data_IF_877078410671
#
_entry.id   IF_877078410671
#
_cell.length_a   1.000
_cell.length_b   1.000
_cell.length_c   1.000
_cell.angle_alpha   90.00
_cell.angle_beta   90.00
_cell.angle_gamma   90.00
#
_symmetry.space_group_name_H-M   'P 1'
#
loop_
_entity.id
_entity.type
_entity.pdbx_description
1 polymer ?
#
# COMPACT_ATOMS: atom_id res chain seq x y z
N UNK A 1 14.74 33.09 14.34
CA UNK A 1 13.79 33.11 14.16
C UNK A 1 13.07 32.55 13.46
N UNK A 2 11.79 32.10 13.05
CA UNK A 2 11.27 30.97 12.55
C UNK A 2 11.41 31.15 10.55
N UNK A 3 10.81 30.14 9.77
CA UNK A 3 11.64 30.28 8.68
C UNK A 3 10.46 31.14 7.76
N UNK A 4 10.32 31.83 7.36
CA UNK A 4 9.03 32.89 6.43
C UNK A 4 8.60 32.28 5.39
N UNK A 5 8.54 30.62 5.05
CA UNK A 5 7.76 29.64 5.00
C UNK A 5 7.05 29.50 5.79
N UNK A 6 6.88 29.34 7.00
CA UNK A 6 5.92 29.08 7.80
C UNK A 6 4.86 30.60 7.76
N UNK A 7 3.95 30.40 7.51
CA UNK A 7 2.64 31.61 7.49
C UNK A 7 1.89 31.74 8.28
N UNK A 8 1.73 30.31 8.87
CA UNK A 8 0.10 30.20 10.17
C UNK A 8 0.54 30.96 11.18
N UNK A 9 -0.22 32.01 11.89
CA UNK A 9 -0.20 32.27 13.03
C UNK A 9 -0.24 31.38 14.25
N UNK A 10 -1.08 30.32 13.96
CA UNK A 10 -1.01 29.28 15.04
C UNK A 10 -0.14 28.52 15.47
N UNK A 11 0.53 28.16 13.83
CA UNK A 11 2.20 27.00 14.30
C UNK A 11 3.07 28.21 14.90
N UNK A 12 3.08 29.60 14.42
CA UNK A 12 4.18 30.22 14.62
C UNK A 12 3.82 30.17 16.39
N UNK A 13 2.76 30.56 16.76
CA UNK A 13 2.55 30.94 18.30
C UNK A 13 2.90 29.60 19.33
N UNK A 14 2.45 28.48 18.91
CA UNK A 14 2.89 27.16 19.45
C UNK A 14 4.49 27.44 19.48
N UNK A 15 5.17 27.29 18.13
CA UNK A 15 6.64 27.39 18.44
C UNK A 15 7.50 28.22 19.00
N UNK A 16 7.16 29.97 19.36
CA UNK A 16 7.82 30.08 19.81
C UNK A 16 7.92 30.42 21.12
N UNK A 17 6.98 29.34 21.80
CA UNK A 17 7.27 29.17 23.41
C UNK A 17 8.59 27.95 23.71
N UNK A 18 8.83 27.03 22.28
CA UNK A 18 9.69 25.98 22.35
C UNK A 18 10.99 26.14 21.80
N UNK A 19 11.06 27.04 20.58
CA UNK A 19 12.26 27.14 19.86
C UNK A 19 13.17 28.39 20.60
N UNK A 20 14.15 28.11 20.85
CA UNK A 20 15.28 28.74 21.75
C UNK A 20 16.68 28.57 20.78
N UNK A 21 17.47 30.19 20.47
CA UNK A 21 18.44 29.88 20.36
C UNK A 21 19.78 28.72 20.37
N UNK A 22 19.67 27.92 19.97
CA UNK A 22 20.95 26.98 20.07
C UNK A 22 22.09 26.48 19.01
N UNK A 23 22.84 26.87 19.01
CA UNK A 23 23.78 27.12 17.73
C UNK A 23 24.65 25.65 18.18
N UNK A 24 24.66 25.18 19.05
CA UNK A 24 25.39 23.57 19.72
C UNK A 24 24.64 22.64 18.86
N UNK A 25 23.16 22.57 18.83
CA UNK A 25 22.16 21.70 18.62
C UNK A 25 22.39 22.21 17.37
N UNK A 26 22.26 23.42 16.73
CA UNK A 26 22.18 23.64 14.92
C UNK A 26 23.60 23.03 14.37
N UNK A 27 24.50 22.92 15.32
CA UNK A 27 26.08 22.25 14.33
C UNK A 27 25.63 20.66 14.26
N UNK A 28 25.55 19.89 15.63
CA UNK A 28 25.20 18.53 15.89
C UNK A 28 24.66 18.27 14.71
N UNK A 29 22.93 18.88 14.79
CA UNK A 29 22.09 18.48 13.18
C UNK A 29 22.94 18.44 11.97
N UNK A 30 23.32 19.96 11.22
CA UNK A 30 23.96 20.42 10.40
C UNK A 30 25.17 18.92 10.01
N UNK A 31 25.91 18.74 11.12
CA UNK A 31 27.02 17.78 11.00
C UNK A 31 26.24 16.33 10.81
N UNK A 32 25.37 16.23 11.24
CA UNK A 32 24.61 14.34 11.02
C UNK A 32 23.86 14.19 9.88
N UNK A 33 23.27 15.66 9.78
CA UNK A 33 22.27 15.49 8.12
C UNK A 33 22.97 15.93 6.91
N UNK A 34 24.37 16.65 7.04
CA UNK A 34 25.20 16.85 6.12
C UNK A 34 26.10 15.59 5.59
N UNK A 35 25.80 14.32 6.20
CA UNK A 35 26.32 13.11 5.76
C UNK A 35 25.76 12.46 4.04
N UNK A 36 26.25 11.82 3.12
CA UNK A 36 25.71 11.09 2.49
C UNK A 36 25.22 9.97 2.62
N UNK A 37 25.54 9.05 4.23
CA UNK A 37 25.03 8.22 4.29
C UNK A 37 23.92 7.84 5.51
N UNK A 38 22.99 7.74 5.11
CA UNK A 38 21.69 7.98 6.29
C UNK A 38 21.14 6.94 7.26
N UNK A 39 22.05 5.72 6.94
CA UNK A 39 21.44 4.54 7.48
C UNK A 39 22.50 4.84 9.38
N UNK A 40 20.55 4.66 9.62
CA UNK A 40 21.03 4.54 11.49
C UNK A 40 21.10 6.37 11.72
N UNK A 41 20.49 6.80 10.75
CA UNK A 41 20.01 8.78 11.24
C UNK A 41 18.94 8.85 12.54
N UNK A 42 18.58 8.15 12.77
CA UNK A 42 17.57 8.23 13.75
C UNK A 42 18.19 7.86 15.17
N UNK A 43 18.67 7.18 15.34
CA UNK A 43 19.73 6.89 16.83
C UNK A 43 20.72 7.97 16.51
N UNK A 44 21.34 8.76 15.46
CA UNK A 44 22.36 9.40 15.36
C UNK A 44 21.57 11.01 16.36
N UNK A 45 20.27 10.98 15.40
CA UNK A 45 19.70 12.55 15.69
C UNK A 45 19.01 12.27 17.15
N UNK A 46 18.27 11.06 17.72
CA UNK A 46 17.52 11.11 18.74
C UNK A 46 18.56 9.88 19.37
N UNK A 47 19.21 9.91 19.96
CA UNK A 47 20.15 8.49 20.89
C UNK A 47 19.65 7.77 21.78
N UNK A 48 18.44 8.90 22.39
CA UNK A 48 17.67 7.91 23.48
C UNK A 48 16.66 7.22 23.21
N UNK A 49 16.54 6.78 21.54
CA UNK A 49 14.81 6.38 20.56
C UNK A 49 15.29 4.98 21.11
N UNK A 50 14.01 4.39 21.66
CA UNK A 50 14.12 2.30 22.06
C UNK A 50 13.76 1.80 21.01
N UNK A 51 12.19 2.28 20.63
CA UNK A 51 11.72 1.19 19.42
C UNK A 51 11.28 2.89 18.40
N UNK A 52 10.45 2.30 17.32
CA UNK A 52 9.15 3.31 16.39
C UNK A 52 8.31 2.33 16.79
N UNK A 53 7.28 3.54 17.28
CA UNK A 53 5.55 3.37 17.21
C UNK A 53 5.29 3.39 16.01
N UNK A 54 5.31 2.41 14.95
CA UNK A 54 4.43 2.50 13.76
C UNK A 54 4.03 1.04 13.05
N UNK A 55 3.02 1.39 12.64
CA UNK A 55 2.44 -0.03 11.71
C UNK A 55 2.90 -0.89 10.58
N UNK A 56 3.61 -1.75 10.77
CA UNK A 56 3.97 -2.44 9.82
C UNK A 56 3.77 -3.81 9.49
N UNK A 57 2.10 -4.27 9.32
CA UNK A 57 1.62 -5.01 9.33
C UNK A 57 1.01 -4.60 7.84
N UNK A 58 0.39 -5.84 7.52
CA UNK A 58 -0.50 -5.92 5.74
C UNK A 58 0.73 -4.71 5.21
N UNK A 59 -0.34 -4.09 3.89
CA UNK A 59 0.56 -3.23 3.34
C UNK A 59 1.46 -2.57 3.38
N UNK A 60 1.72 -2.17 5.17
CA UNK A 60 3.00 -1.44 5.57
C UNK A 60 3.91 -2.23 5.68
N UNK A 61 4.20 -3.58 5.36
CA UNK A 61 5.44 -3.97 5.68
C UNK A 61 6.42 -4.31 4.76
N UNK A 62 6.15 -3.84 3.62
CA UNK A 62 6.75 -3.15 2.50
C UNK A 62 8.08 -2.13 3.00
N UNK A 63 7.66 -1.39 3.73
CA UNK A 63 8.72 -0.55 4.53
C UNK A 63 10.20 -0.23 5.79
N UNK A 64 9.40 -2.30 6.16
CA UNK A 64 10.22 -2.76 7.09
C UNK A 64 12.01 -2.53 6.56
N UNK A 65 11.90 -3.01 5.50
CA UNK A 65 13.57 -2.48 5.32
C UNK A 65 14.02 -1.33 4.67
N UNK A 66 13.51 -0.10 4.60
CA UNK A 66 13.81 1.18 4.97
C UNK A 66 13.59 1.77 6.19
N UNK A 67 13.00 1.04 6.77
CA UNK A 67 12.32 1.56 8.29
C UNK A 67 13.48 0.71 9.44
N UNK A 68 14.46 -0.12 9.37
CA UNK A 68 15.51 -0.80 9.14
C UNK A 68 17.02 -0.18 9.23
N UNK A 69 16.84 0.76 7.96
CA UNK A 69 17.86 1.10 7.72
C UNK A 69 18.23 2.50 7.99
N UNK A 70 17.05 3.40 7.90
CA UNK A 70 17.31 4.70 9.17
C UNK A 70 17.14 4.47 10.26
N UNK A 71 16.64 3.56 10.91
CA UNK A 71 16.83 3.38 12.55
C UNK A 71 18.36 2.32 12.66
N UNK A 72 19.13 1.86 11.72
CA UNK A 72 19.98 0.82 12.46
C UNK A 72 18.96 -0.60 13.50
N UNK A 73 18.05 -0.87 12.79
CA UNK A 73 17.22 -1.89 13.55
C UNK A 73 16.72 -1.61 14.81
N UNK A 74 16.25 -0.48 15.06
CA UNK A 74 15.35 -0.35 16.29
C UNK A 74 14.29 -1.43 16.08
N UNK A 75 13.45 -1.72 17.28
CA UNK A 75 12.17 -2.07 17.19
C UNK A 75 11.31 -1.64 16.88
N UNK A 76 10.32 -2.54 15.76
CA UNK A 76 9.16 -1.77 15.02
C UNK A 76 7.88 -2.45 16.05
N UNK A 77 7.31 -1.78 16.87
CA UNK A 77 6.34 -1.55 17.62
C UNK A 77 4.85 -1.61 16.60
N UNK A 78 4.22 -2.24 16.45
CA UNK A 78 2.89 -2.35 16.51
C UNK A 78 2.09 -2.61 17.53
N UNK A 79 1.51 -1.25 17.46
CA UNK A 79 0.50 -1.08 18.92
C UNK A 79 -0.71 -1.41 18.87
N UNK A 80 -2.03 -1.24 17.87
CA UNK A 80 -2.65 -1.34 17.62
C UNK A 80 -3.70 -1.56 16.30
N UNK A 81 -4.84 -2.45 15.98
CA UNK A 81 -5.71 -2.48 15.31
C UNK A 81 -6.59 -1.73 14.87
N UNK A 82 -7.22 -0.65 14.29
CA UNK A 82 -8.13 0.03 14.05
C UNK A 82 -8.81 0.31 12.90
N UNK A 83 -10.18 0.44 12.51
CA UNK A 83 -10.07 1.77 11.49
C UNK A 83 -11.06 2.81 11.70
N UNK A 84 -11.60 3.23 10.63
CA UNK A 84 -12.79 4.53 10.87
C UNK A 84 -13.80 3.77 11.30
N UNK A 85 -14.55 2.93 10.92
CA UNK A 85 -15.15 2.25 11.29
C UNK A 85 -15.66 1.63 12.86
N UNK A 86 -14.58 0.94 13.46
CA UNK A 86 -14.74 0.77 14.88
C UNK A 86 -12.82 0.70 15.27
N UNK A 87 -13.00 0.77 16.55
CA UNK A 87 -11.65 0.23 16.90
C UNK A 87 -11.32 -0.87 17.45
N UNK A 88 -10.40 -1.77 17.24
CA UNK A 88 -10.52 -3.09 17.00
C UNK A 88 -9.73 -4.11 18.46
N UNK A 89 -8.59 -3.59 18.38
CA UNK A 89 -7.72 -4.53 19.44
C UNK A 89 -6.99 -3.67 19.49
N UNK A 90 -5.56 -4.46 20.29
CA UNK A 90 -4.32 -3.90 20.70
C UNK A 90 -3.43 -5.03 20.65
N UNK A 91 -2.04 -4.87 20.38
CA UNK A 91 -0.98 -6.13 20.50
C UNK A 91 -0.39 -5.83 21.68
N UNK A 92 -0.77 -7.32 22.26
CA UNK A 92 -0.19 -7.02 23.88
C UNK A 92 1.03 -8.20 23.98
N UNK A 93 2.04 -7.86 22.97
CA UNK A 93 3.70 -7.90 22.79
C UNK A 93 3.97 -7.09 21.96
N UNK A 94 3.80 -5.74 21.85
CA UNK A 94 4.50 -4.93 21.07
C UNK A 94 6.06 -5.34 20.78
N UNK A 95 6.65 -5.74 21.67
CA UNK A 95 8.09 -5.74 20.75
C UNK A 95 8.26 -6.98 19.98
N UNK A 96 7.29 -7.94 19.51
CA UNK A 96 7.48 -9.34 18.97
C UNK A 96 8.25 -8.34 17.56
N UNK A 97 8.46 -9.41 17.21
CA UNK A 97 9.23 -9.61 15.42
C UNK A 97 7.94 -8.77 14.32
N UNK A 98 8.64 -7.89 13.49
CA UNK A 98 7.21 -7.78 12.83
C UNK A 98 6.43 -8.79 12.27
N UNK A 99 6.61 -9.89 11.85
CA UNK A 99 6.55 -10.98 11.38
C UNK A 99 5.37 -11.99 11.84
N UNK A 100 5.47 -11.66 13.66
CA UNK A 100 4.66 -12.10 14.64
C UNK A 100 3.45 -11.71 15.16
N UNK A 101 3.43 -10.51 14.90
CA UNK A 101 2.88 -9.36 15.13
C UNK A 101 1.25 -9.77 15.27
N UNK A 102 0.67 -10.00 16.48
CA UNK A 102 -0.79 -10.57 16.32
C UNK A 102 -1.63 -9.59 17.84
N UNK A 103 -2.68 -9.09 17.35
CA UNK A 103 -3.61 -8.29 17.81
C UNK A 103 -5.23 -9.18 18.78
N UNK A 104 -4.83 -8.60 19.98
CA UNK A 104 -6.37 -8.99 20.55
C UNK A 104 -7.44 -8.06 20.50
N UNK A 105 -8.11 -8.52 19.88
CA UNK A 105 -9.84 -7.43 19.85
C UNK A 105 -10.27 -7.91 21.02
N UNK A 106 -10.80 -5.98 21.35
CA UNK A 106 -10.89 -6.25 22.65
C UNK A 106 -12.29 -5.93 22.82
N UNK A 107 -13.32 -7.16 23.47
CA UNK A 107 -14.58 -7.72 23.49
C UNK A 107 -15.54 -6.53 23.79
N UNK A 108 -15.28 -5.53 24.66
CA UNK A 108 -16.11 -4.14 24.78
C UNK A 108 -16.70 -3.45 23.34
N UNK A 109 -15.05 -3.63 22.55
CA UNK A 109 -15.52 -2.19 21.83
C UNK A 109 -16.42 -2.04 20.79
N UNK A 110 -17.15 -3.82 20.07
CA UNK A 110 -18.21 -3.44 19.33
C UNK A 110 -18.87 -5.49 19.02
N UNK A 111 -19.76 -5.69 19.24
CA UNK A 111 -19.79 -6.98 18.75
C UNK A 111 -19.37 -7.43 17.62
N UNK A 112 -18.53 -8.79 17.94
CA UNK A 112 -17.83 -8.70 16.66
C UNK A 112 -18.51 -10.55 16.42
N UNK A 113 -18.03 -10.81 15.01
CA UNK A 113 -19.22 -11.71 14.58
C UNK A 113 -17.71 -11.93 13.09
N UNK A 114 -17.32 -13.34 12.45
CA UNK A 114 -16.26 -13.43 11.60
C UNK A 114 -17.31 -14.90 10.78
N UNK A 115 -16.68 -13.92 9.38
CA UNK A 115 -17.31 -15.04 8.08
C UNK A 115 -16.27 -15.86 7.58
N UNK A 116 -16.49 -17.45 7.75
CA UNK A 116 -14.91 -18.16 7.33
C UNK A 116 -14.37 -18.00 5.68
N UNK A 117 -13.24 -17.83 5.78
CA UNK A 117 -12.63 -17.90 4.46
C UNK A 117 -12.29 -19.41 3.65
N UNK A 118 -12.79 -19.73 3.58
CA UNK A 118 -12.64 -20.73 2.34
C UNK A 118 -12.13 -21.03 1.07
N UNK A 119 -10.96 -21.43 1.03
CA UNK A 119 -9.93 -21.36 -0.48
C UNK A 119 -11.26 -21.65 -1.42
N UNK A 120 -11.46 -20.89 -2.76
CA UNK A 120 -11.86 -21.21 -3.76
C UNK A 120 -12.07 -22.59 -4.58
N UNK A 121 -13.45 -23.23 -4.10
CA UNK A 121 -13.29 -24.56 -4.63
C UNK A 121 -14.45 -25.55 -3.51
N UNK A 122 -14.85 -24.59 -2.43
CA UNK A 122 -16.20 -25.33 -1.82
C UNK A 122 -17.49 -24.86 -1.91
N UNK A 123 -18.06 -25.26 -3.09
CA UNK A 123 -19.23 -24.59 -3.12
C UNK A 123 -20.28 -25.57 -1.80
N UNK A 124 -20.63 -25.04 -0.90
CA UNK A 124 -21.54 -25.34 -0.03
C UNK A 124 -23.27 -24.42 -0.37
N UNK A 125 -23.97 -25.71 -0.61
CA UNK A 125 -25.16 -24.79 -0.87
C UNK A 125 -25.84 -23.95 0.32
N UNK A 126 -25.71 -23.49 1.22
CA UNK A 126 -25.89 -23.01 2.84
C UNK A 126 -24.94 -21.49 2.65
N UNK A 127 -25.58 -20.64 3.13
CA UNK A 127 -24.89 -19.63 3.29
C UNK A 127 -24.33 -19.86 4.34
N UNK A 128 -22.95 -19.20 4.40
CA UNK A 128 -21.80 -19.47 5.45
C UNK A 128 -22.44 -18.73 6.95
N UNK A 129 -22.21 -19.53 7.76
CA UNK A 129 -22.98 -19.31 9.43
C UNK A 129 -21.59 -17.87 9.84
N UNK A 130 -21.76 -16.97 10.12
CA UNK A 130 -21.03 -16.28 11.02
C UNK A 130 -20.57 -16.93 12.36
N UNK A 131 -19.55 -17.18 12.87
CA UNK A 131 -18.70 -17.49 13.86
C UNK A 131 -19.18 -16.25 15.33
N UNK A 132 -19.05 -16.51 16.30
CA UNK A 132 -18.68 -15.55 17.38
C UNK A 132 -17.52 -15.59 17.72
N UNK A 133 -17.18 -14.50 18.23
CA UNK A 133 -15.52 -13.93 18.86
C UNK A 133 -14.75 -15.17 19.35
N UNK A 134 -15.79 -15.65 20.67
CA UNK A 134 -15.23 -16.27 21.53
C UNK A 134 -15.03 -18.27 20.50
N UNK A 135 -15.92 -18.33 19.64
CA UNK A 135 -16.21 -19.83 18.65
C UNK A 135 -14.90 -19.44 17.52
N UNK A 136 -14.00 -18.37 17.16
CA UNK A 136 -13.10 -19.07 16.46
C UNK A 136 -12.27 -20.01 16.47
N UNK A 137 -11.45 -21.13 15.28
CA UNK A 137 -10.49 -21.50 15.42
C UNK A 137 -9.46 -20.83 14.82
N UNK A 138 -8.25 -22.02 16.20
CA UNK A 138 -6.76 -21.89 15.66
C UNK A 138 -6.33 -22.17 14.27
N UNK A 139 -5.77 -21.61 13.29
CA UNK A 139 -5.23 -21.31 12.10
C UNK A 139 -5.69 -21.15 11.14
N UNK A 140 -7.68 -21.08 11.09
CA UNK A 140 -8.26 -20.48 10.16
C UNK A 140 -8.37 -19.20 10.20
N UNK A 141 -8.97 -18.94 8.93
CA UNK A 141 -9.22 -17.54 8.45
C UNK A 141 -10.66 -16.72 8.43
N UNK A 142 -10.71 -15.88 8.86
CA UNK A 142 -12.01 -15.03 8.69
C UNK A 142 -11.89 -13.81 8.04
N UNK A 143 -13.06 -13.46 7.41
CA UNK A 143 -13.33 -11.79 6.93
C UNK A 143 -14.08 -11.36 8.73
N UNK A 144 -13.75 -10.24 8.86
CA UNK A 144 -13.96 -9.79 9.81
C UNK A 144 -15.89 -8.54 9.48
N UNK A 145 -16.83 -8.92 10.50
CA UNK A 145 -17.74 -8.51 10.96
C UNK A 145 -18.10 -7.80 11.61
N UNK A 146 -18.23 -6.74 11.59
CA UNK A 146 -18.36 -5.61 12.82
C UNK A 146 -20.29 -5.26 12.87
N UNK A 147 -20.43 -5.32 14.53
CA UNK A 147 -22.31 -4.57 14.74
C UNK A 147 -21.62 -3.31 16.02
N UNK A 148 -21.51 -2.00 15.88
CA UNK A 148 -21.21 -0.83 16.58
C UNK A 148 -22.46 0.16 17.30
N UNK A 149 -21.57 0.34 18.07
CA UNK A 149 -22.73 1.63 18.68
C UNK A 149 -23.09 2.26 18.02
N UNK A 150 -22.70 2.90 16.64
CA UNK A 150 -23.12 4.01 15.73
C UNK A 150 -23.91 3.81 14.59
N UNK A 151 -24.28 2.33 14.87
CA UNK A 151 -25.06 1.54 14.07
C UNK A 151 -24.92 0.96 12.52
N UNK A 152 -23.59 0.72 12.79
CA UNK A 152 -23.77 -0.29 11.44
C UNK A 152 -23.97 -1.80 12.22
N UNK A 153 -24.65 -2.40 11.83
CA UNK A 153 -25.10 -3.95 11.86
C UNK A 153 -24.56 -4.57 10.91
N UNK A 154 -23.85 -5.98 11.51
CA UNK A 154 -23.29 -7.21 10.68
C UNK A 154 -22.72 -6.39 9.41
N UNK A 155 -21.53 -5.50 9.70
CA UNK A 155 -21.02 -4.59 8.70
C UNK A 155 -19.90 -5.39 8.40
N UNK A 156 -19.25 -5.66 7.16
CA UNK A 156 -18.49 -6.37 6.45
C UNK A 156 -17.04 -5.96 6.67
N UNK A 157 -16.35 -5.67 7.38
CA UNK A 157 -15.15 -4.39 7.28
C UNK A 157 -13.95 -5.10 6.02
N UNK A 158 -14.47 -6.60 5.27
CA UNK A 158 -13.49 -6.95 4.45
C UNK A 158 -12.11 -7.29 4.99
N UNK A 159 -11.50 -6.98 6.30
CA UNK A 159 -10.09 -7.12 6.39
C UNK A 159 -10.46 -9.16 6.96
N UNK A 160 -9.23 -9.42 6.58
CA UNK A 160 -9.44 -10.74 6.35
C UNK A 160 -8.38 -11.24 7.43
N UNK A 161 -8.35 -12.09 8.83
CA UNK A 161 -7.48 -12.12 9.55
C UNK A 161 -7.53 -14.11 10.27
N UNK A 162 -6.45 -14.03 11.10
CA UNK A 162 -5.91 -15.53 11.06
C UNK A 162 -5.44 -15.69 12.61
N UNK A 163 -6.55 -16.65 13.18
CA UNK A 163 -6.29 -16.85 14.39
C UNK A 163 -5.04 -17.89 14.47
N UNK A 164 -4.24 -16.85 15.63
CA UNK A 164 -3.04 -17.45 16.11
C UNK A 164 -2.96 -17.56 17.01
N UNK A 165 -3.91 -17.38 18.36
CA UNK A 165 -3.65 -17.99 19.77
C UNK A 165 -4.88 -17.44 20.31
N UNK A 166 -4.80 -17.39 21.58
CA UNK A 166 -5.96 -16.49 22.60
C UNK A 166 -4.87 -15.87 24.02
N UNK A 167 -5.15 -14.98 24.11
CA UNK A 167 -5.17 -14.67 25.37
C UNK A 167 -6.18 -14.81 26.26
N UNK A 168 -6.04 -15.86 27.36
CA UNK A 168 -7.30 -16.68 28.08
C UNK A 168 -8.60 -16.74 26.99
N UNK A 169 -9.51 -16.14 26.96
CA UNK A 169 -10.59 -16.27 26.35
C UNK A 169 -10.62 -15.58 24.84
N UNK A 170 -9.83 -14.42 25.04
CA UNK A 170 -10.24 -13.32 23.97
C UNK A 170 -9.02 -13.91 22.94
N UNK A 171 -9.28 -14.26 21.53
CA UNK A 171 -8.76 -14.63 20.22
C UNK A 171 -7.60 -13.50 19.96
N UNK A 172 -6.63 -14.07 19.57
CA UNK A 172 -5.20 -12.90 18.70
C UNK A 172 -5.53 -13.52 17.20
N UNK A 173 -5.28 -12.21 16.99
CA UNK A 173 -5.42 -12.26 15.07
C UNK A 173 -3.88 -11.83 14.53
N UNK A 174 -3.50 -12.38 13.30
CA UNK A 174 -2.61 -12.39 12.71
C UNK A 174 -3.18 -11.40 11.33
N UNK A 175 -3.26 -10.27 10.80
CA UNK A 175 -3.77 -9.30 10.06
C UNK A 175 -3.12 -9.86 8.53
N UNK A 176 -3.66 -10.60 8.08
CA UNK A 176 -3.43 -11.49 6.07
C UNK A 176 -3.44 -10.34 5.48
N UNK A 177 -4.30 -9.70 5.33
CA UNK A 177 -4.85 -8.48 3.91
C UNK A 177 -6.20 -8.21 3.76
N UNK A 178 -6.50 -6.68 3.30
CA UNK A 178 -7.76 -6.33 2.98
C UNK A 178 -8.53 -7.41 1.87
N UNK A 179 -9.56 -7.25 1.86
CA UNK A 179 -10.04 -8.23 0.43
C UNK A 179 -10.39 -6.96 -0.65
N UNK A 180 -10.03 -7.30 -2.05
CA UNK A 180 -9.75 -6.39 -3.13
C UNK A 180 -9.07 -5.34 -3.04
N UNK A 181 -8.09 -5.25 -2.56
CA UNK A 181 -6.72 -4.09 -2.37
C UNK A 181 -5.83 -4.77 -2.95
N UNK A 182 -5.21 -3.88 -4.56
CA UNK A 182 -4.49 -4.55 -5.14
C UNK A 182 -3.57 -3.91 -5.01
N UNK A 183 -3.63 -2.33 -4.95
CA UNK A 183 -2.34 -1.69 -4.58
C UNK A 183 -2.59 -0.91 -3.28
N UNK A 184 -1.31 -0.38 -2.50
CA UNK A 184 -1.54 0.24 -1.57
C UNK A 184 0.04 1.33 -1.41
N UNK A 185 -0.02 2.69 -1.10
CA UNK A 185 1.58 3.26 -0.80
C UNK A 185 1.26 3.93 0.75
N UNK A 186 0.27 4.25 1.06
CA UNK A 186 -0.35 5.25 2.38
C UNK A 186 -1.88 4.52 2.99
N UNK A 187 -2.34 5.65 3.14
CA UNK A 187 -3.70 5.47 3.31
C UNK A 187 -4.63 4.52 2.20
N UNK A 188 -4.36 4.92 0.93
CA UNK A 188 -4.93 4.48 -0.83
C UNK A 188 -5.05 3.01 -0.59
N UNK A 189 -5.73 2.53 -0.84
CA UNK A 189 -6.64 0.94 -1.34
C UNK A 189 -7.00 1.26 -2.58
N UNK A 190 -6.46 1.01 -4.36
CA UNK A 190 -6.84 0.44 -5.36
C UNK A 190 -7.16 -1.06 -5.32
N UNK A 191 -8.44 -0.97 -5.90
CA UNK A 191 -8.76 -2.46 -6.26
C UNK A 191 -8.14 -2.67 -8.18
N UNK A 192 -8.66 -4.01 -7.93
CA UNK A 192 -8.80 -4.93 -9.54
C UNK A 192 -9.41 -3.92 -10.35
N UNK A 193 -10.65 -3.67 -10.21
CA UNK A 193 -11.51 -2.76 -10.78
C UNK A 193 -11.60 -1.40 -11.42
N UNK A 194 -11.00 -0.78 -10.43
CA UNK A 194 -10.28 0.69 -10.67
C UNK A 194 -9.34 1.07 -11.20
N UNK A 195 -8.21 -0.34 -11.19
CA UNK A 195 -7.03 -0.32 -11.84
C UNK A 195 -7.35 -0.68 -13.44
N UNK A 196 -7.80 -1.76 -13.72
CA UNK A 196 -8.56 -2.54 -15.19
C UNK A 196 -9.27 -0.79 -15.91
N UNK A 197 -10.19 -0.22 -15.05
CA UNK A 197 -10.72 0.89 -15.70
C UNK A 197 -10.02 2.45 -15.74
N UNK A 198 -8.62 2.67 -15.19
CA UNK A 198 -7.67 3.07 -15.46
C UNK A 198 -7.07 3.28 -16.59
N UNK A 199 -6.59 1.61 -16.59
CA UNK A 199 -6.05 1.26 -17.91
C UNK A 199 -6.86 1.32 -19.11
N UNK A 200 -8.26 0.98 -19.00
CA UNK A 200 -8.94 1.27 -20.10
C UNK A 200 -9.27 2.65 -20.30
N UNK A 201 -8.90 3.46 -19.64
CA UNK A 201 -9.47 5.25 -20.12
C UNK A 201 -8.03 5.69 -20.50
N UNK A 202 -6.65 5.43 -19.89
CA UNK A 202 -5.68 5.85 -20.62
C UNK A 202 -5.21 5.30 -21.83
N UNK A 203 -5.60 3.89 -21.79
CA UNK A 203 -5.45 3.32 -23.62
C UNK A 203 -6.28 4.10 -24.35
N UNK A 204 -7.26 5.23 -24.00
CA UNK A 204 -8.23 5.80 -25.09
C UNK A 204 -7.41 6.61 -25.93
N UNK A 205 -5.72 6.97 -25.03
CA UNK A 205 -5.22 7.86 -26.05
C UNK A 205 -4.51 7.61 -26.74
N UNK A 206 -4.01 6.05 -26.47
CA UNK A 206 -3.57 5.60 -27.67
C UNK A 206 -3.88 5.27 -28.75
N UNK A 207 -5.59 5.06 -29.06
CA UNK A 207 -5.92 4.89 -30.07
C UNK A 207 -5.59 5.51 -31.18
N UNK A 208 -5.33 6.74 -30.95
CA UNK A 208 -5.07 7.67 -32.03
C UNK A 208 -3.30 7.12 -33.11
N UNK A 209 -2.89 6.67 -32.55
CA UNK A 209 -1.43 5.87 -32.36
C UNK A 209 -1.59 4.47 -33.20
N UNK A 210 -3.09 4.19 -33.00
CA UNK A 210 -3.23 2.50 -33.53
C UNK A 210 -2.48 1.55 -32.55
N UNK A 211 -2.43 2.28 -31.64
CA UNK A 211 -1.38 1.40 -30.49
C UNK A 211 -2.56 0.74 -29.59
N UNK A 212 -2.47 -0.42 -29.16
CA UNK A 212 -3.76 -1.10 -27.90
C UNK A 212 -2.56 -1.61 -26.86
N UNK A 213 -2.70 -1.99 -25.49
CA UNK A 213 -2.37 -2.36 -24.76
C UNK A 213 -2.68 -3.73 -25.02
N UNK A 214 -1.95 -5.07 -25.13
CA UNK A 214 -1.93 -6.41 -24.61
C UNK A 214 -1.59 -6.71 -23.81
N UNK A 215 -0.49 -6.36 -22.51
CA UNK A 215 -1.38 -7.20 -21.26
C UNK A 215 -0.75 -5.77 -20.29
N UNK A 216 -0.91 -6.04 -19.30
CA UNK A 216 -0.34 -5.43 -17.91
C UNK A 216 -0.52 -5.86 -16.82
N UNK A 217 0.74 -5.19 -15.92
CA UNK A 217 0.71 -5.75 -14.68
C UNK A 217 0.90 -4.65 -13.74
N UNK A 218 0.77 -4.92 -12.14
CA UNK A 218 1.26 -3.44 -11.63
C UNK A 218 1.82 -3.87 -9.94
N UNK A 219 3.06 -2.59 -9.77
CA UNK A 219 3.25 -3.18 -7.87
C UNK A 219 3.35 -2.08 -7.58
N UNK A 220 3.56 -1.55 -6.61
CA UNK A 220 3.84 -0.45 -5.49
C UNK A 220 5.61 -0.34 -5.07
N UNK A 221 6.09 0.66 -5.80
CA UNK A 221 7.45 1.20 -5.49
C UNK A 221 7.66 1.76 -4.30
N UNK A 222 8.87 1.27 -3.61
CA UNK A 222 8.81 1.92 -2.31
C UNK A 222 10.67 2.54 -2.26
N UNK A 223 11.00 2.46 -3.17
CA UNK A 223 12.75 2.66 -3.19
C UNK A 223 12.93 3.80 -3.05
N UNK A 224 11.57 4.51 -3.15
CA UNK A 224 12.03 6.20 -2.80
C UNK A 224 10.93 6.48 -2.00
N UNK A 225 11.04 8.05 -1.28
CA UNK A 225 9.80 8.10 -0.64
C UNK A 225 9.38 10.07 -1.33
N UNK A 226 7.96 10.03 -0.84
CA UNK A 226 7.23 9.05 -1.28
C UNK A 226 7.36 8.03 -1.97
N UNK A 227 6.36 7.01 -2.17
CA UNK A 227 6.57 5.60 -2.52
C UNK A 227 5.29 5.94 -4.06
N UNK A 228 5.59 5.21 -4.84
CA UNK A 228 4.35 5.24 -6.30
C UNK A 228 4.37 3.97 -6.67
N UNK A 229 3.10 3.79 -7.53
CA UNK A 229 2.43 3.23 -8.28
C UNK A 229 3.52 3.31 -9.56
N UNK A 230 4.03 1.67 -9.86
CA UNK A 230 3.96 1.48 -11.13
C UNK A 230 3.48 0.65 -11.98
N UNK A 231 2.99 0.88 -13.00
CA UNK A 231 2.67 0.00 -14.23
C UNK A 231 3.02 -0.84 -15.74
N UNK A 232 3.43 -1.80 -15.40
CA UNK A 232 3.75 -2.15 -16.60
C UNK A 232 3.15 -2.47 -17.82
N UNK A 233 3.41 -2.04 -19.02
CA UNK A 233 2.68 -2.18 -20.14
C UNK A 233 3.48 -2.64 -21.14
N UNK A 234 2.61 -4.05 -21.99
CA UNK A 234 3.47 -4.05 -23.09
C UNK A 234 2.36 -3.89 -24.04
N UNK A 235 2.97 -3.15 -25.39
CA UNK A 235 1.94 -2.59 -26.37
C UNK A 235 2.07 -3.15 -27.63
N UNK A 236 0.64 -3.31 -28.44
CA UNK A 236 0.77 -3.62 -29.24
C UNK A 236 0.80 -2.67 -30.41
N UNK A 237 2.19 -1.86 -31.48
CA UNK A 237 2.02 -0.84 -31.76
C UNK A 237 2.31 -1.66 -33.42
N UNK A 238 0.64 -1.54 -34.08
CA UNK A 238 0.61 -1.95 -35.40
C UNK A 238 1.13 -0.89 -36.70
N UNK A 239 1.86 0.05 -36.20
CA UNK A 239 2.48 0.75 -37.19
C UNK A 239 4.00 1.47 -36.73
N UNK A 240 5.20 1.42 -37.02
CA UNK A 240 6.09 1.30 -35.84
C UNK A 240 6.98 2.86 -36.33
N UNK A 241 6.68 3.03 -37.33
CA UNK A 241 6.75 5.07 -37.71
C UNK A 241 5.57 5.64 -37.00
N UNK A 242 4.47 5.12 -36.43
CA UNK A 242 3.50 6.21 -35.55
C UNK A 242 3.41 5.79 -34.80
N UNK A 243 4.74 5.45 -33.35
CA UNK A 243 4.67 4.95 -32.32
C UNK A 243 4.26 5.99 -31.23
N UNK A 244 3.17 5.91 -30.53
CA UNK A 244 3.32 6.61 -29.51
C UNK A 244 4.60 7.62 -28.39
N UNK A 245 4.22 8.85 -28.59
CA UNK A 245 5.59 9.46 -28.23
C UNK A 245 5.51 9.52 -26.48
N UNK A 246 6.79 9.91 -26.13
CA UNK A 246 6.76 9.92 -24.41
C UNK A 246 5.45 10.95 -23.95
N UNK A 247 5.44 11.99 -24.85
CA UNK A 247 4.59 13.12 -24.04
C UNK A 247 2.70 12.25 -24.13
N UNK A 248 2.45 11.21 -25.11
CA UNK A 248 1.62 11.12 -24.84
C UNK A 248 1.29 9.71 -23.70
N UNK A 249 2.59 9.03 -23.29
CA UNK A 249 2.85 8.25 -22.50
C UNK A 249 2.82 8.67 -21.20
N UNK A 250 3.52 10.16 -20.76
CA UNK A 250 3.18 10.49 -19.52
C UNK A 250 1.57 11.34 -19.44
N UNK A 251 0.97 11.45 -20.45
CA UNK A 251 -0.60 11.81 -20.80
C UNK A 251 -1.48 10.40 -20.13
N UNK A 252 -0.97 9.37 -20.62
CA UNK A 252 -1.75 8.04 -19.83
C UNK A 252 -1.51 8.35 -18.27
N UNK A 253 -0.15 8.52 -18.21
CA UNK A 253 0.02 8.31 -16.68
C UNK A 253 -1.38 9.20 -16.15
N UNK A 254 -1.22 10.51 -16.52
CA UNK A 254 -1.90 11.52 -15.27
C UNK A 254 -3.26 10.80 -15.77
N UNK A 255 -3.80 10.38 -16.74
CA UNK A 255 -5.31 9.62 -17.40
C UNK A 255 -5.47 8.43 -16.50
N UNK A 256 -4.34 7.69 -15.87
CA UNK A 256 -4.44 6.62 -15.11
C UNK A 256 -5.01 7.32 -13.63
N UNK A 257 -4.29 8.35 -13.04
CA UNK A 257 -3.95 8.72 -11.93
C UNK A 257 -5.46 9.71 -11.86
N UNK A 258 -5.96 10.23 -12.63
CA UNK A 258 -7.56 10.90 -12.69
C UNK A 258 -9.31 10.04 -12.66
N UNK A 259 -8.67 8.84 -13.13
CA UNK A 259 -9.31 7.75 -12.39
C UNK A 259 -9.61 7.46 -11.45
N UNK A 260 -8.50 6.62 -10.62
CA UNK A 260 -8.38 6.41 -9.46
C UNK A 260 -8.72 7.38 -8.49
N UNK A 261 -9.51 6.35 -7.31
CA UNK A 261 -10.07 6.99 -6.57
C UNK A 261 -9.72 8.79 -5.57
N UNK A 262 -10.43 8.83 -4.84
CA UNK A 262 -10.41 10.08 -4.01
C UNK A 262 -9.14 9.89 -3.14
N UNK A 263 -9.13 8.57 -2.28
CA UNK A 263 -7.83 8.81 -1.42
C UNK A 263 -6.47 8.92 -2.07
N UNK A 264 -6.43 8.00 -3.26
CA UNK A 264 -5.01 7.75 -4.51
C UNK A 264 -4.87 9.72 -4.56
N UNK A 265 -6.06 10.23 -5.23
CA UNK A 265 -5.65 11.81 -5.71
C UNK A 265 -5.19 12.13 -4.38
N UNK A 266 -6.18 12.00 -3.38
CA UNK A 266 -5.70 13.09 -1.87
C UNK A 266 -4.14 13.09 -1.76
N UNK A 267 -3.79 11.73 -1.66
CA UNK A 267 -2.50 11.34 -1.30
C UNK A 267 -1.50 12.16 -2.15
N UNK A 268 -1.67 12.15 -3.55
CA UNK A 268 -0.74 12.69 -4.47
C UNK A 268 -0.78 14.21 -4.04
N UNK A 269 -2.45 15.09 -3.92
CA UNK A 269 -2.57 16.48 -3.93
C UNK A 269 -2.00 17.38 -2.71
N UNK A 270 -2.63 16.54 -1.33
CA UNK A 270 -2.93 17.33 -0.54
C UNK A 270 -1.94 16.90 0.77
N UNK A 271 -1.77 15.56 0.43
CA UNK A 271 -0.81 15.20 1.74
C UNK A 271 0.70 14.76 1.38
N UNK A 272 0.49 14.85 -0.25
CA UNK A 272 2.34 14.40 -0.69
C UNK A 272 2.59 13.14 -0.55
N UNK A 273 1.89 12.55 0.43
CA UNK A 273 2.09 10.63 0.76
C UNK A 273 2.65 10.04 -0.93
N UNK A 274 2.07 10.12 -1.85
CA UNK A 274 2.11 9.30 -3.06
C UNK A 274 2.53 9.98 -4.05
N UNK A 275 3.85 9.73 -4.46
CA UNK A 275 4.75 10.16 -5.49
C UNK A 275 3.65 9.57 -7.10
N UNK A 276 4.77 10.65 -8.00
CA UNK A 276 3.97 10.53 -9.66
C UNK A 276 3.61 8.92 -9.97
N UNK A 277 2.57 8.84 -10.55
CA UNK A 277 2.28 7.12 -10.93
C UNK A 277 3.47 6.82 -12.29
N UNK A 278 3.72 5.98 -12.42
CA UNK A 278 5.22 5.26 -13.49
C UNK A 278 4.33 4.11 -14.36
N UNK A 279 4.53 4.60 -16.15
CA UNK A 279 4.06 3.39 -17.15
C UNK A 279 5.49 2.57 -16.64
N UNK A 280 5.75 1.85 -17.12
CA UNK A 280 7.04 1.37 -17.79
C UNK A 280 6.55 0.45 -18.83
N UNK A 281 6.90 0.71 -20.05
CA UNK A 281 7.07 -0.18 -21.58
C UNK A 281 7.63 -1.33 -21.24
N UNK A 282 7.28 -2.52 -21.32
CA UNK A 282 8.29 -3.48 -21.71
C UNK A 282 8.34 -4.14 -23.35
N UNK A 283 9.12 -4.70 -23.61
CA UNK A 283 9.35 -5.25 -24.97
C UNK A 283 8.17 -6.25 -25.41
N UNK A 284 7.87 -6.37 -26.80
CA UNK A 284 7.10 -7.56 -26.97
C UNK A 284 7.66 -8.75 -26.51
N UNK A 285 6.12 -9.83 -26.75
CA UNK A 285 7.01 -10.81 -25.37
C UNK A 285 7.11 -11.57 -24.03
N UNK A 286 6.79 -10.38 -23.61
CA UNK A 286 7.49 -10.10 -21.92
C UNK A 286 6.81 -10.94 -21.06
N UNK A 287 5.28 -10.82 -21.22
CA UNK A 287 4.23 -11.42 -20.35
C UNK A 287 4.05 -13.30 -20.76
N UNK A 288 4.49 -13.07 -22.25
CA UNK A 288 5.00 -14.41 -22.36
C UNK A 288 5.94 -14.84 -21.59
N UNK A 289 7.58 -14.58 -21.83
CA UNK A 289 8.23 -15.43 -21.00
C UNK A 289 7.79 -15.03 -19.12
N UNK A 290 6.80 -14.09 -18.85
CA UNK A 290 6.16 -14.26 -17.39
C UNK A 290 5.39 -15.33 -17.25
N UNK A 291 4.56 -15.59 -18.62
CA UNK A 291 3.72 -16.72 -17.98
C UNK A 291 4.48 -18.18 -18.20
N UNK A 292 5.65 -18.04 -18.88
CA UNK A 292 6.63 -19.11 -19.29
C UNK A 292 7.29 -19.56 -17.91
N UNK A 293 7.77 -18.93 -16.98
CA UNK A 293 8.26 -18.69 -15.75
C UNK A 293 7.38 -19.23 -14.58
N UNK A 294 6.38 -18.16 -14.64
CA UNK A 294 5.21 -19.01 -13.70
C UNK A 294 4.75 -20.08 -13.83
N UNK A 295 4.53 -21.17 -15.18
CA UNK A 295 4.41 -22.27 -15.11
C UNK A 295 5.56 -23.21 -14.75
N UNK A 296 6.66 -22.61 -15.10
CA UNK A 296 7.89 -23.88 -14.30
C UNK A 296 8.04 -23.49 -13.17
N UNK A 297 7.63 -22.97 -12.17
CA UNK A 297 7.24 -23.31 -10.94
C UNK A 297 5.72 -23.54 -10.40
N UNK A 298 5.07 -24.27 -11.21
CA UNK A 298 3.84 -25.15 -11.41
C UNK A 298 2.51 -24.29 -11.43
N UNK A 299 3.05 -23.33 -12.16
CA UNK A 299 1.12 -22.80 -12.35
C UNK A 299 0.86 -23.84 -13.82
N UNK A 300 -0.85 -23.84 -13.43
CA UNK A 300 -1.53 -24.73 -14.36
C UNK A 300 -1.36 -23.82 -16.23
N UNK A 301 -0.95 -24.38 -16.73
CA UNK A 301 -0.63 -23.84 -18.46
C UNK A 301 -2.08 -23.27 -18.81
N UNK A 302 -3.50 -24.16 -18.40
CA UNK A 302 -4.85 -23.99 -19.10
C UNK A 302 -5.30 -22.78 -18.17
N UNK A 303 -4.75 -22.22 -17.01
CA UNK A 303 -5.67 -21.30 -15.98
C UNK A 303 -4.94 -20.57 -15.77
N UNK A 304 -3.48 -19.96 -16.22
CA UNK A 304 -2.69 -19.18 -15.92
C UNK A 304 -3.38 -17.65 -16.68
N UNK A 305 -3.65 -17.15 -15.62
CA UNK A 305 -3.95 -14.87 -16.14
C UNK A 305 -2.86 -14.44 -15.63
N UNK A 306 -2.53 -13.69 -16.04
CA UNK A 306 -1.32 -12.91 -15.92
C UNK A 306 -2.00 -12.07 -14.43
N UNK A 307 -1.32 -11.96 -13.79
CA UNK A 307 -1.67 -11.25 -12.06
C UNK A 307 -1.15 -9.91 -12.64
N UNK A 308 -2.44 -9.05 -11.70
CA UNK A 308 -3.01 -7.82 -12.07
C UNK A 308 -1.86 -6.94 -11.12
N UNK A 309 -1.32 -7.69 -9.99
CA UNK A 309 -0.32 -6.72 -8.70
C UNK A 309 0.82 -8.10 -8.67
N UNK A 310 2.11 -7.99 -9.04
CA UNK A 310 3.21 -8.62 -8.63
C UNK A 310 4.35 -7.95 -6.97
N UNK A 311 4.42 -9.06 -6.47
CA UNK A 311 5.70 -8.41 -5.47
C UNK A 311 6.58 -9.22 -4.99
N UNK A 312 6.76 -10.02 -6.29
CA UNK A 312 7.72 -11.40 -5.96
C UNK A 312 8.95 -10.88 -6.56
N UNK A 313 10.18 -10.50 -5.89
CA UNK A 313 11.69 -9.79 -6.85
C UNK A 313 11.67 -10.60 -8.30
N UNK A 314 12.35 -11.86 -7.83
CA UNK A 314 12.67 -12.52 -9.48
C UNK A 314 11.49 -11.91 -11.06
N UNK A 315 10.19 -11.87 -10.62
CA UNK A 315 9.57 -11.74 -11.40
C UNK A 315 9.58 -9.88 -11.51
N UNK A 316 9.85 -9.34 -10.77
CA UNK A 316 9.84 -8.09 -11.02
C UNK A 316 11.41 -7.87 -11.44
N UNK A 317 12.17 -8.64 -11.41
CA UNK A 317 13.47 -8.35 -11.76
C UNK A 317 13.49 -8.73 -13.55
N UNK A 318 12.78 -9.53 -13.66
CA UNK A 318 12.56 -9.96 -14.99
C UNK A 318 12.01 -8.84 -15.38
N UNK A 319 10.68 -8.13 -15.55
CA UNK A 319 9.65 -7.19 -16.14
C UNK A 319 10.69 -6.24 -16.11
N UNK A 320 11.39 -5.54 -14.78
CA UNK A 320 12.79 -4.32 -15.31
C UNK A 320 13.43 -4.74 -16.37
N UNK A 321 14.19 -5.99 -16.61
CA UNK A 321 15.25 -6.62 -17.74
C UNK A 321 14.59 -5.97 -19.18
N UNK A 322 13.22 -6.31 -18.81
CA UNK A 322 12.66 -6.11 -20.52
C UNK A 322 11.77 -4.61 -20.78
N UNK A 323 12.13 -3.58 -19.29
CA UNK A 323 12.03 -2.56 -19.82
C UNK A 323 12.56 -1.59 -20.94
N UNK A 324 11.73 -0.75 -22.15
CA UNK A 324 12.19 -0.19 -22.92
C UNK A 324 12.12 1.37 -22.88
N UNK A 325 11.01 2.07 -21.78
CA UNK A 325 10.90 3.60 -21.79
C UNK A 325 10.26 3.43 -20.02
N UNK A 326 10.54 4.29 -19.88
CA UNK A 326 9.90 4.71 -17.83
C UNK A 326 9.43 6.26 -18.76
N UNK A 327 8.06 6.29 -17.75
CA UNK A 327 7.08 7.59 -18.21
C UNK A 327 6.20 7.84 -16.70
N UNK A 328 6.25 9.06 -16.77
CA UNK A 328 5.41 9.54 -15.22
C UNK A 328 4.83 10.86 -15.43
N UNK A 329 3.86 10.79 -14.39
CA UNK A 329 2.49 11.36 -14.41
C UNK A 329 3.47 13.11 -14.50
N UNK A 330 2.77 14.12 -15.43
CA UNK A 330 3.44 14.95 -15.89
C UNK A 330 3.04 15.99 -14.73
N UNK A 331 1.54 15.90 -14.21
CA UNK A 331 1.14 16.85 -13.71
C UNK A 331 0.45 16.33 -12.03
N UNK A 332 -0.64 16.46 -11.05
CA UNK A 332 -1.06 16.26 -10.28
C UNK A 332 -2.98 16.29 -10.69
N UNK A 333 -3.12 14.71 -10.73
CA UNK A 333 -4.65 14.62 -10.49
C UNK A 333 -5.50 15.98 -9.92
N UNK A 334 -6.34 16.31 -10.36
CA UNK A 334 -7.46 16.73 -10.22
C UNK A 334 -8.42 16.39 -8.79
N UNK A 335 -8.08 17.09 -7.70
CA UNK A 335 -8.92 16.98 -6.35
C UNK A 335 -9.01 17.98 -5.24
N UNK A 336 -10.27 17.50 -4.73
CA UNK A 336 -11.00 18.59 -4.14
C UNK A 336 -11.36 18.19 -2.58
N UNK A 337 -11.94 18.30 -1.49
CA UNK A 337 -12.43 18.21 -0.65
C UNK A 337 -13.65 17.85 -0.32
N UNK A 338 -14.22 18.60 -0.97
CA UNK A 338 -16.32 18.76 -2.01
C UNK A 338 -16.32 17.31 -2.34
N UNK A 339 -16.89 16.04 -1.54
CA UNK A 339 -18.07 14.58 -2.38
C UNK A 339 -18.51 15.02 -3.79
N UNK A 340 -17.97 14.98 -4.96
CA UNK A 340 -19.23 14.88 -5.82
C UNK A 340 -20.44 14.01 -5.47
N UNK A 341 -21.15 15.07 -4.96
CA UNK A 341 -22.70 14.96 -5.24
C UNK A 341 -23.38 13.53 -6.17
#
# INVERSE_FOLDING_TARGET
>A
MLNQEITDPSVKDCMVKILKPDPELAEFVRMECGKENWEGIVTRIWPNTKYLDVIVTGAMAQYIPTLDYYSGGLPLACTMYASSECYFGLNLNPMSKPSEVCYTIMPNMAYFEFLPHEPAGFTHDSTPKLVDLADVELGKEYELVITTFAGLYRYRVGDILRVTGFHNSAPQFHFVRRKNVLLSIDSDKTDEAELQKAVENASQLLREFNTSVVEYTSYADTKTIPGHYVIYWELLVKDSANSPRDKVLNQCCLAMEECLNSVYRQGRVADHSIGPLEIRVVKNGTFEELMDYAISRGASINQYKVPRCVNFNPIMELLDSRVVSKHFSPALPYWTPERRR
#
